data_IF_053602351045
#
_entry.id   IF_053602351045
#
_cell.length_a   1.000
_cell.length_b   1.000
_cell.length_c   1.000
_cell.angle_alpha   90.00
_cell.angle_beta   90.00
_cell.angle_gamma   90.00
#
_symmetry.space_group_name_H-M   'P 1'
#
loop_
_entity.id
_entity.type
_entity.pdbx_description
1 polymer ?
#
# COMPACT_ATOMS: atom_id res chain seq x y z
N UNK A 1 -14.44 16.49 7.23
CA UNK A 1 -14.58 17.10 8.39
C UNK A 1 -16.11 17.73 7.98
N UNK A 2 -16.68 17.29 9.34
CA UNK A 2 -18.24 17.71 9.64
C UNK A 2 -18.45 18.98 10.43
N UNK A 3 -19.36 19.67 10.13
CA UNK A 3 -19.53 20.95 11.27
C UNK A 3 -19.07 20.84 12.71
N UNK A 4 -19.41 19.58 13.32
CA UNK A 4 -18.84 19.40 15.12
C UNK A 4 -18.24 18.54 15.24
N UNK A 5 -17.83 17.46 14.43
CA UNK A 5 -16.91 15.76 14.55
C UNK A 5 -15.88 15.97 13.62
N UNK A 6 -14.63 15.46 13.52
CA UNK A 6 -13.75 15.01 13.01
C UNK A 6 -13.47 13.86 13.43
N UNK A 7 -13.76 13.29 12.13
CA UNK A 7 -13.00 11.84 12.06
C UNK A 7 -11.61 11.99 11.84
N UNK A 8 -10.87 11.16 12.48
CA UNK A 8 -9.13 10.78 12.15
C UNK A 8 -9.08 9.27 11.71
N UNK A 9 -8.98 9.33 10.88
CA UNK A 9 -8.59 7.36 10.49
C UNK A 9 -6.86 7.42 10.50
N UNK A 10 -6.52 6.59 11.56
CA UNK A 10 -5.14 6.02 11.28
C UNK A 10 -4.73 4.96 10.59
N UNK A 11 -4.03 4.43 9.55
CA UNK A 11 -3.77 3.69 8.85
C UNK A 11 -2.44 3.26 9.37
N UNK A 12 -2.50 2.09 10.16
CA UNK A 12 -0.91 1.51 10.58
C UNK A 12 -0.83 -0.19 10.45
N UNK A 13 0.21 -0.35 10.51
CA UNK A 13 0.70 -1.83 10.47
C UNK A 13 0.56 -2.77 11.63
N UNK A 14 0.89 -1.82 12.88
CA UNK A 14 0.81 -2.23 13.91
C UNK A 14 -0.87 -1.56 15.49
N UNK A 15 -1.69 -2.11 14.62
CA UNK A 15 -3.17 -1.37 15.17
C UNK A 15 -3.07 -2.04 16.82
N UNK A 16 -2.57 -3.02 17.37
CA UNK A 16 -2.52 -3.35 18.80
C UNK A 16 -1.38 -2.23 19.84
N UNK A 17 -0.59 -1.12 19.04
CA UNK A 17 0.27 -1.17 20.14
C UNK A 17 -0.74 0.57 19.92
N UNK A 18 -1.26 1.24 18.98
CA UNK A 18 -2.24 1.86 19.07
C UNK A 18 -3.34 1.93 19.93
N UNK A 19 -3.83 1.01 20.14
CA UNK A 19 -5.29 0.55 20.75
C UNK A 19 -4.56 0.54 22.48
N UNK A 20 -3.64 -0.40 22.82
CA UNK A 20 -3.35 -0.36 24.01
C UNK A 20 -3.83 -1.33 24.82
N UNK A 21 -3.24 -1.75 26.43
CA UNK A 21 -3.83 -2.22 27.20
C UNK A 21 -5.59 -1.66 27.27
N UNK A 22 -6.96 -1.98 26.88
CA UNK A 22 -8.16 -1.49 26.74
C UNK A 22 -8.80 -0.39 26.37
N UNK A 23 -7.27 -0.21 25.63
CA UNK A 23 -8.37 1.43 24.91
C UNK A 23 -7.40 2.50 25.67
N UNK A 24 -6.80 2.40 26.41
CA UNK A 24 -6.16 3.88 27.32
C UNK A 24 -5.68 4.53 26.34
N UNK A 25 -4.71 4.10 25.46
CA UNK A 25 -4.23 5.01 24.68
C UNK A 25 -4.33 5.68 23.49
N UNK A 26 -5.52 5.27 22.82
CA UNK A 26 -6.70 5.87 22.09
C UNK A 26 -7.53 7.14 23.12
N UNK A 27 -7.54 6.87 24.36
CA UNK A 27 -7.80 7.61 25.22
C UNK A 27 -7.50 8.95 25.27
N UNK A 28 -6.26 8.32 25.41
CA UNK A 28 -4.95 9.84 25.86
C UNK A 28 -5.30 10.30 24.61
N UNK A 29 -4.66 10.10 23.59
CA UNK A 29 -4.61 10.21 21.95
C UNK A 29 -6.19 10.88 21.68
N UNK A 30 -7.31 11.07 21.83
CA UNK A 30 -8.06 11.47 21.92
C UNK A 30 -8.53 13.15 22.44
N UNK A 31 -8.23 12.69 24.31
CA UNK A 31 -7.76 14.03 25.34
C UNK A 31 -6.69 15.05 24.49
N UNK A 32 -5.66 14.22 23.95
CA UNK A 32 -4.71 15.24 23.17
C UNK A 32 -5.00 16.00 22.11
N UNK A 33 -5.77 15.38 21.03
CA UNK A 33 -6.27 15.90 20.12
C UNK A 33 -7.25 16.67 20.45
N UNK A 34 -8.49 16.60 21.39
CA UNK A 34 -9.22 17.72 21.67
C UNK A 34 -8.32 18.56 22.60
N UNK A 35 -7.41 18.96 23.26
CA UNK A 35 -7.28 20.02 22.98
C UNK A 35 -6.22 20.82 22.28
N UNK A 36 -5.83 20.21 21.21
CA UNK A 36 -5.48 21.18 19.89
C UNK A 36 -6.98 21.83 19.07
N UNK A 37 -7.51 20.47 19.02
CA UNK A 37 -8.62 21.11 18.10
C UNK A 37 -10.37 21.46 18.55
N UNK A 38 -9.92 21.61 19.69
CA UNK A 38 -11.23 22.15 20.58
C UNK A 38 -12.54 21.78 20.40
N UNK A 39 -12.39 20.56 19.17
CA UNK A 39 -13.68 19.47 18.77
C UNK A 39 -14.01 18.02 19.24
N UNK A 40 -14.63 17.70 19.32
CA UNK A 40 -14.98 16.22 18.88
C UNK A 40 -14.42 15.50 17.98
N UNK A 41 -13.35 14.61 18.53
CA UNK A 41 -12.49 13.66 17.88
C UNK A 41 -13.38 12.17 17.72
N UNK A 42 -13.16 11.68 16.76
CA UNK A 42 -13.54 10.53 16.80
C UNK A 42 -12.43 9.79 15.35
N UNK A 43 -11.83 8.56 16.36
CA UNK A 43 -10.33 8.09 15.84
C UNK A 43 -11.00 6.66 15.04
N UNK A 44 -10.59 6.41 14.17
CA UNK A 44 -10.71 5.13 13.38
C UNK A 44 -9.54 4.45 12.95
N UNK A 45 -8.94 3.42 13.48
CA UNK A 45 -8.09 2.72 13.45
C UNK A 45 -8.40 1.61 12.67
N UNK A 46 -7.41 1.60 11.25
CA UNK A 46 -7.53 0.88 9.92
C UNK A 46 -5.97 -0.02 9.90
N UNK A 47 -6.06 -1.34 9.47
CA UNK A 47 -5.16 -1.77 9.59
C UNK A 47 -4.83 -2.26 8.08
N UNK A 48 -3.28 -1.95 7.66
CA UNK A 48 -2.59 -2.42 6.73
C UNK A 48 -2.09 -3.94 6.73
N UNK A 49 -3.23 -4.45 5.84
CA UNK A 49 -2.73 -5.95 5.74
C UNK A 49 -1.34 -6.51 5.07
N UNK A 50 -0.39 -5.68 4.60
CA UNK A 50 0.68 -6.26 3.77
C UNK A 50 1.58 -4.86 3.79
N UNK A 51 2.58 -4.03 4.89
CA UNK A 51 3.55 -3.48 5.27
C UNK A 51 4.56 -3.09 4.36
N UNK A 52 4.82 -4.11 3.58
CA UNK A 52 5.87 -4.30 2.85
C UNK A 52 5.66 -3.27 1.20
N UNK A 53 4.73 -3.57 1.12
CA UNK A 53 3.69 -2.67 -0.48
C UNK A 53 3.58 -1.16 0.06
N UNK A 54 3.71 -0.82 1.13
CA UNK A 54 2.94 0.77 1.86
C UNK A 54 4.77 1.38 1.72
N UNK A 55 4.60 2.57 0.74
CA UNK A 55 5.75 3.00 0.08
C UNK A 55 6.25 3.60 1.85
N UNK A 56 5.48 4.50 2.70
CA UNK A 56 5.60 5.27 3.83
C UNK A 56 6.44 4.32 5.02
N UNK A 57 5.78 3.02 5.28
CA UNK A 57 6.21 1.82 6.34
C UNK A 57 7.73 1.34 5.77
N UNK A 58 8.12 1.24 4.41
CA UNK A 58 9.34 0.78 3.95
C UNK A 58 10.03 1.63 3.90
N UNK A 59 9.94 3.05 3.66
CA UNK A 59 11.00 4.27 4.31
C UNK A 59 11.47 4.43 5.40
N UNK A 60 10.55 4.05 6.22
CA UNK A 60 10.80 4.51 8.15
C UNK A 60 11.26 2.64 8.32
N UNK A 61 11.30 2.16 7.81
CA UNK A 61 11.74 0.64 8.10
C UNK A 61 13.73 0.68 7.78
N UNK A 62 14.01 1.25 6.51
CA UNK A 62 15.17 1.47 5.64
C UNK A 62 15.63 2.54 6.73
N UNK A 63 15.04 3.75 7.52
CA UNK A 63 15.60 4.53 7.80
C UNK A 63 15.80 4.60 9.62
N UNK A 64 14.87 3.79 9.96
CA UNK A 64 15.44 3.23 11.28
C UNK A 64 16.51 1.97 11.22
N UNK A 65 16.56 1.50 10.21
CA UNK A 65 17.75 0.22 9.81
C UNK A 65 19.31 1.14 9.74
N UNK A 66 19.03 2.15 8.92
CA UNK A 66 20.22 3.21 8.77
C UNK A 66 20.63 3.63 10.37
N UNK A 67 19.54 4.16 10.67
CA UNK A 67 19.92 4.85 12.65
C UNK A 67 20.25 3.82 13.95
N UNK A 68 19.93 2.69 13.79
CA UNK A 68 20.58 1.00 13.99
C UNK A 68 22.14 1.44 13.48
N UNK A 69 21.95 2.04 12.83
CA UNK A 69 24.08 1.70 11.80
C UNK A 69 24.03 0.24 11.63
N UNK A 70 23.10 -0.18 10.88
CA UNK A 70 23.15 -1.11 9.76
C UNK A 70 23.42 -0.90 8.43
N UNK A 71 24.40 -1.05 7.46
CA UNK A 71 24.74 -0.78 6.85
C UNK A 71 23.69 -0.57 5.64
N UNK A 72 23.67 0.91 4.71
CA UNK A 72 22.81 1.16 4.08
C UNK A 72 22.30 0.12 2.95
N UNK A 73 23.43 -0.59 2.14
CA UNK A 73 23.11 -1.67 1.05
C UNK A 73 22.36 -2.59 1.55
N UNK A 74 22.99 -3.15 2.60
CA UNK A 74 21.89 -4.31 3.13
C UNK A 74 20.61 -4.34 3.75
N UNK A 75 19.73 -2.86 4.20
CA UNK A 75 18.88 -2.25 4.79
C UNK A 75 18.24 -2.39 3.49
N UNK A 76 19.02 -1.42 2.25
CA UNK A 76 18.01 -1.31 1.07
C UNK A 76 17.54 -2.57 0.14
N UNK A 77 18.69 -3.52 0.03
CA UNK A 77 18.48 -4.89 0.07
C UNK A 77 17.72 -5.74 0.11
N UNK A 78 17.46 -5.58 1.07
CA UNK A 78 16.61 -6.66 2.35
C UNK A 78 15.13 -5.84 2.12
N UNK A 79 14.93 -4.91 2.24
CA UNK A 79 13.41 -3.80 1.87
C UNK A 79 13.33 -4.79 0.16
N UNK A 80 14.20 -4.73 -0.57
CA UNK A 80 13.82 -4.05 -1.71
C UNK A 80 13.15 -6.06 -1.85
N UNK A 81 14.26 -6.57 -1.48
CA UNK A 81 13.83 -8.22 -1.64
C UNK A 81 12.18 -8.59 -1.17
N UNK A 82 11.87 -8.00 0.05
CA UNK A 82 10.78 -8.11 1.07
C UNK A 82 9.67 -7.60 0.62
N UNK A 83 9.67 -6.82 -0.39
CA UNK A 83 8.42 -6.30 -1.41
C UNK A 83 8.23 -6.52 -2.81
N UNK A 84 9.52 -7.29 -3.18
CA UNK A 84 9.45 -7.94 -4.21
C UNK A 84 8.73 -9.14 -4.01
N UNK A 85 9.09 -9.81 -3.23
CA UNK A 85 8.18 -11.05 -2.90
C UNK A 85 6.61 -10.94 -2.44
N UNK A 86 6.76 -9.80 -1.89
CA UNK A 86 5.07 -10.11 -1.68
C UNK A 86 4.52 -9.54 -2.96
N UNK A 87 4.81 -9.59 -4.11
CA UNK A 87 4.29 -9.46 -5.36
C UNK A 87 4.22 -7.58 -5.64
N UNK A 88 5.06 -6.77 -5.62
CA UNK A 88 5.24 -5.72 -6.09
C UNK A 88 5.44 -5.99 -7.89
N UNK A 89 4.74 -5.21 -8.77
CA UNK A 89 5.91 -5.05 -9.98
C UNK A 89 7.25 -4.38 -10.29
N UNK A 90 7.37 -3.26 -8.92
CA UNK A 90 8.64 -3.04 -8.94
C UNK A 90 9.10 -2.20 -7.84
N UNK A 91 10.23 -1.81 -7.04
CA UNK A 91 10.29 -1.16 -6.13
C UNK A 91 11.96 -0.25 -6.76
N UNK A 92 12.08 1.23 -6.34
CA UNK A 92 12.78 1.58 -6.97
C UNK A 92 13.52 2.50 -4.84
N UNK A 93 14.03 2.13 -4.29
CA UNK A 93 14.99 3.09 -3.68
C UNK A 93 16.24 3.75 -3.74
N UNK A 94 15.97 5.14 -3.63
CA UNK A 94 17.05 5.78 -3.97
C UNK A 94 17.51 6.94 -2.05
N UNK A 95 19.23 6.31 -1.69
CA UNK A 95 19.69 6.86 -0.70
C UNK A 95 20.51 7.83 -0.99
N UNK A 96 20.54 9.10 0.09
CA UNK A 96 21.46 10.07 -0.32
C UNK A 96 21.78 10.92 0.82
N UNK A 97 23.14 11.29 0.72
CA UNK A 97 23.53 12.20 1.98
C UNK A 97 25.28 11.15 2.43
N UNK A 98 25.37 11.80 3.62
CA UNK A 98 26.46 10.61 4.31
C UNK A 98 26.36 9.70 4.40
N UNK A 99 26.97 8.79 3.10
CA UNK A 99 26.64 7.50 3.81
C UNK A 99 27.58 6.57 4.13
N UNK A 100 27.37 5.98 5.19
CA UNK A 100 28.63 5.08 5.74
C UNK A 100 29.44 5.59 6.75
N UNK A 101 29.00 7.14 6.95
CA UNK A 101 30.09 8.24 7.33
C UNK A 101 31.22 9.09 6.23
N UNK A 102 31.20 8.93 5.37
CA UNK A 102 31.51 9.62 4.57
C UNK A 102 31.12 10.93 4.39
N UNK A 103 32.35 11.74 4.57
CA UNK A 103 32.69 13.16 4.70
C UNK A 103 32.07 13.73 3.49
N UNK A 104 31.90 13.51 1.96
CA UNK A 104 31.21 13.95 0.81
C UNK A 104 29.84 12.87 0.58
N UNK A 105 28.85 13.47 0.56
CA UNK A 105 27.56 13.08 0.15
C UNK A 105 27.22 12.39 -1.05
N UNK A 106 26.46 11.81 -1.29
CA UNK A 106 26.95 10.62 -2.37
C UNK A 106 25.00 10.29 -2.59
N UNK A 107 24.46 9.78 -3.96
CA UNK A 107 23.27 9.48 -3.92
C UNK A 107 23.39 7.80 -4.40
N UNK A 108 23.23 6.98 -4.18
CA UNK A 108 22.94 5.54 -4.19
C UNK A 108 21.28 5.26 -4.56
N UNK A 109 21.12 4.55 -6.09
CA UNK A 109 19.68 4.52 -6.26
C UNK A 109 19.83 2.92 -6.28
N UNK A 110 18.60 1.76 -5.97
CA UNK A 110 18.79 0.56 -6.17
C UNK A 110 17.01 0.56 -7.24
N UNK A 111 16.89 -0.25 -8.15
CA UNK A 111 16.11 -0.32 -8.87
C UNK A 111 15.51 -1.81 -9.58
N UNK A 112 14.47 -2.58 -8.52
CA UNK A 112 14.09 -3.87 -9.27
C UNK A 112 13.04 -3.58 -9.69
N UNK A 113 12.32 -4.51 -10.76
CA UNK A 113 11.32 -4.25 -11.30
C UNK A 113 10.56 -3.60 -12.35
N UNK A 114 9.36 -3.41 -12.44
CA UNK A 114 9.00 -2.33 -13.59
C UNK A 114 8.38 -1.01 -13.28
N UNK A 115 9.24 0.15 -13.17
CA UNK A 115 8.60 1.16 -12.43
C UNK A 115 8.35 2.11 -14.03
N UNK A 116 6.88 2.71 -14.30
CA UNK A 116 7.12 3.64 -15.29
C UNK A 116 6.51 4.99 -14.52
N UNK A 117 7.87 5.68 -14.09
CA UNK A 117 6.84 7.01 -13.85
C UNK A 117 6.61 8.20 -14.97
N UNK A 118 6.58 7.58 -15.73
CA UNK A 118 6.04 8.74 -16.64
C UNK A 118 4.61 8.20 -17.04
N UNK A 119 3.98 7.48 -16.95
CA UNK A 119 2.94 6.46 -16.52
C UNK A 119 1.94 6.79 -16.06
N UNK A 120 0.78 7.74 -15.95
CA UNK A 120 -0.45 8.35 -14.93
C UNK A 120 -1.01 7.42 -14.69
N UNK A 121 -1.46 6.12 -15.54
CA UNK A 121 -2.31 5.13 -15.07
C UNK A 121 -1.55 3.89 -14.01
N UNK A 122 0.20 4.37 -13.97
CA UNK A 122 0.85 3.43 -13.28
C UNK A 122 0.17 3.99 -11.48
N UNK A 123 -0.23 2.87 -10.34
CA UNK A 123 0.11 3.03 -9.14
C UNK A 123 1.09 2.76 -8.45
N UNK A 124 1.22 3.86 -8.12
CA UNK A 124 3.04 4.06 -7.69
C UNK A 124 2.56 4.91 -6.91
N UNK A 125 3.30 4.21 -5.71
CA UNK A 125 3.19 4.78 -4.14
C UNK A 125 4.69 5.14 -4.16
N UNK A 126 4.40 6.62 -3.22
CA UNK A 126 6.07 7.04 -3.16
C UNK A 126 5.60 8.04 -1.74
N UNK A 127 6.71 7.78 -1.14
CA UNK A 127 7.21 7.88 -0.01
C UNK A 127 8.85 8.91 0.29
N UNK A 128 8.71 9.58 1.14
CA UNK A 128 10.15 10.15 2.00
C UNK A 128 10.35 9.92 3.10
N UNK A 129 11.68 9.94 4.30
CA UNK A 129 12.01 9.84 5.03
C UNK A 129 13.28 9.86 5.15
N UNK A 130 13.59 11.00 6.47
CA UNK A 130 14.82 10.83 7.03
C UNK A 130 15.53 10.46 7.73
N UNK A 131 16.86 9.70 7.74
CA UNK A 131 17.54 9.37 9.00
C UNK A 131 18.18 10.30 9.84
N UNK A 132 18.01 10.24 10.96
CA UNK A 132 18.98 11.21 11.71
C UNK A 132 20.11 10.40 12.68
N UNK A 133 21.07 10.22 11.59
CA UNK A 133 22.44 9.37 12.28
C UNK A 133 23.93 11.21 12.81
N UNK A 134 24.72 10.48 13.43
CA UNK A 134 25.41 10.96 14.06
C UNK A 134 26.36 12.36 12.86
N UNK A 135 26.53 11.55 11.69
CA UNK A 135 27.25 12.56 10.44
C UNK A 135 26.44 13.41 9.79
N UNK A 136 24.77 13.21 10.26
CA UNK A 136 24.02 14.09 9.94
C UNK A 136 22.89 13.59 9.32
N UNK A 137 21.75 14.33 7.96
CA UNK A 137 20.63 13.52 7.70
C UNK A 137 20.83 12.26 6.49
N UNK A 138 20.49 11.71 6.44
CA UNK A 138 20.07 10.85 5.44
C UNK A 138 18.87 10.58 4.82
N UNK A 139 18.70 11.07 3.15
CA UNK A 139 17.48 11.12 3.02
C UNK A 139 16.80 9.96 2.19
N UNK A 140 15.40 9.17 2.59
CA UNK A 140 15.65 7.84 1.76
C UNK A 140 14.18 7.81 0.97
N UNK A 141 14.39 7.71 -0.26
CA UNK A 141 13.17 8.17 -1.19
C UNK A 141 12.68 6.56 -2.23
N UNK A 142 11.62 5.88 -1.46
CA UNK A 142 10.82 4.75 -2.43
C UNK A 142 9.58 4.90 -3.05
N UNK A 143 10.06 4.63 -4.29
CA UNK A 143 8.62 4.40 -5.18
C UNK A 143 8.60 2.59 -5.00
N UNK A 144 7.11 2.11 -4.86
CA UNK A 144 6.28 1.31 -5.02
C UNK A 144 5.71 1.16 -6.10
N UNK A 145 5.50 -0.14 -7.24
CA UNK A 145 4.66 -0.22 -8.10
C UNK A 145 4.28 -1.33 -7.88
N UNK A 146 2.74 -1.04 -7.64
CA UNK A 146 1.80 -1.94 -6.99
C UNK A 146 0.90 -2.50 -8.65
N UNK A 147 0.87 -1.99 -9.85
CA UNK A 147 0.43 -2.69 -11.34
C UNK A 147 -0.39 -1.15 -11.80
N UNK A 148 -1.21 -1.25 -12.83
CA UNK A 148 -2.11 -0.59 -13.65
C UNK A 148 -3.50 -0.83 -13.09
N UNK A 149 -3.79 0.42 -12.73
CA UNK A 149 -5.17 0.84 -12.45
C UNK A 149 -6.16 0.76 -13.84
N UNK A 150 -6.57 -0.44 -14.51
CA UNK A 150 -7.99 0.05 -14.96
C UNK A 150 -9.07 0.44 -14.85
N UNK A 151 -9.35 1.29 -14.59
CA UNK A 151 -10.65 1.83 -14.19
C UNK A 151 -10.80 2.96 -13.53
N UNK A 152 -11.88 3.72 -13.76
CA UNK A 152 -12.00 5.07 -13.08
C UNK A 152 -11.92 5.11 -11.79
N UNK A 153 -10.35 6.02 -10.78
CA UNK A 153 -10.44 5.82 -9.60
C UNK A 153 -11.64 6.52 -8.67
N UNK A 154 -12.67 5.47 -8.03
CA UNK A 154 -13.58 6.19 -7.00
C UNK A 154 -12.45 7.15 -6.39
N UNK A 155 -12.64 8.15 -5.91
CA UNK A 155 -11.34 9.51 -4.97
C UNK A 155 -12.35 9.07 -3.35
N UNK A 156 -13.21 8.09 -3.53
CA UNK A 156 -13.14 7.96 -1.80
C UNK A 156 -12.53 6.83 -1.32
N UNK A 157 -11.65 6.68 -0.45
CA UNK A 157 -10.86 5.64 -0.16
C UNK A 157 -11.41 4.53 0.79
N UNK A 158 -12.84 4.73 1.32
CA UNK A 158 -13.57 3.94 1.82
C UNK A 158 -14.58 2.82 1.59
N UNK A 159 -14.11 2.60 0.37
CA UNK A 159 -15.44 1.15 0.18
C UNK A 159 -14.05 0.46 0.25
N UNK A 160 -14.41 -0.54 1.17
CA UNK A 160 -13.77 -2.04 1.64
C UNK A 160 -14.00 -2.90 0.25
N UNK A 161 -13.15 -3.09 -0.36
CA UNK A 161 -12.65 -3.80 -1.53
C UNK A 161 -13.54 -5.41 -1.09
N UNK A 162 -14.58 -5.79 -1.32
CA UNK A 162 -15.51 -6.94 -0.93
C UNK A 162 -16.30 -7.46 -2.54
N UNK A 163 -14.91 -7.14 -3.26
CA UNK A 163 -15.21 -7.61 -4.83
C UNK A 163 -14.82 -8.95 -4.84
N UNK A 164 -15.55 -9.73 -4.01
CA UNK A 164 -15.97 -11.48 -4.51
C UNK A 164 -16.40 -11.19 -6.17
N UNK A 165 -15.46 -11.96 -6.90
CA UNK A 165 -15.99 -12.21 -8.45
C UNK A 165 -17.33 -12.73 -8.64
N UNK A 166 -18.62 -12.25 -8.85
CA UNK A 166 -19.53 -12.65 -9.19
C UNK A 166 -19.19 -13.32 -10.52
N UNK A 167 -18.88 -14.48 -11.17
CA UNK A 167 -19.13 -14.56 -12.01
C UNK A 167 -21.12 -14.88 -12.09
N UNK A 168 -21.35 -14.01 -13.21
CA UNK A 168 -23.11 -13.80 -13.30
C UNK A 168 -23.43 -15.58 -14.42
N UNK A 169 -24.28 -16.38 -14.07
CA UNK A 169 -24.97 -17.00 -14.30
C UNK A 169 -25.77 -16.43 -15.25
N UNK A 170 -25.78 -16.57 -16.64
CA UNK A 170 -26.89 -16.00 -16.99
C UNK A 170 -28.14 -16.49 -16.94
N UNK A 171 -29.20 -16.27 -17.35
CA UNK A 171 -30.56 -16.31 -16.91
C UNK A 171 -30.69 -17.44 -17.97
N UNK A 172 -31.44 -18.87 -18.10
CA UNK A 172 -32.03 -19.90 -18.58
C UNK A 172 -33.51 -19.22 -19.44
N UNK A 173 -33.34 -18.84 -20.64
CA UNK A 173 -35.05 -18.72 -21.14
C UNK A 173 -35.02 -19.83 -21.73
N UNK A 174 -36.29 -20.98 -21.32
CA UNK A 174 -36.69 -22.22 -21.53
C UNK A 174 -37.24 -21.46 -22.74
N UNK A 175 -37.73 -22.44 -24.18
CA UNK A 175 -38.65 -23.04 -24.39
C UNK A 175 -38.94 -21.75 -25.83
N UNK A 176 -39.41 -22.16 -26.93
CA UNK A 176 -40.27 -22.60 -27.95
C UNK A 176 -39.46 -23.05 -29.51
N UNK A 177 -40.62 -24.05 -29.53
CA UNK A 177 -40.63 -24.81 -31.16
C UNK A 177 -41.09 -24.75 -31.85
N UNK A 178 -40.34 -25.06 -32.98
CA UNK A 178 -40.75 -24.95 -34.22
C UNK A 178 -40.37 -25.97 -35.22
N UNK A 179 -40.50 -27.43 -35.16
CA UNK A 179 -41.08 -28.22 -36.41
C UNK A 179 -40.23 -27.83 -37.81
N UNK A 180 -39.45 -28.58 -38.36
CA UNK A 180 -39.63 -28.73 -40.14
C UNK A 180 -38.37 -29.98 -40.05
N UNK A 181 -38.65 -31.33 -39.83
CA UNK A 181 -39.38 -31.73 -41.30
C UNK A 181 -38.03 -32.02 -41.94
N UNK A 182 -37.59 -33.03 -42.61
CA UNK A 182 -37.41 -34.15 -42.46
C UNK A 182 -36.88 -35.51 -43.13
N UNK A 183 -36.99 -36.86 -42.61
CA UNK A 183 -36.58 -37.69 -43.78
C UNK A 183 -35.05 -38.23 -44.16
N UNK A 184 -34.94 -39.49 -43.97
CA UNK A 184 -34.19 -40.78 -44.43
C UNK A 184 -33.60 -41.70 -43.37
N UNK A 185 -34.50 -42.54 -43.99
CA UNK A 185 -33.34 -44.01 -43.36
C UNK A 185 -32.36 -44.42 -43.99
N UNK A 186 -31.71 -45.06 -43.59
CA UNK A 186 -31.55 -46.83 -43.74
C UNK A 186 -30.22 -47.26 -42.39
N UNK A 187 -30.44 -48.66 -42.29
CA UNK A 187 -30.01 -49.76 -41.84
C UNK A 187 -28.52 -50.23 -42.44
N UNK A 188 -27.64 -50.35 -42.33
CA UNK A 188 -26.86 -51.65 -42.26
C UNK A 188 -25.67 -52.02 -41.35
N UNK A 189 -25.57 -53.10 -41.06
CA UNK A 189 -24.47 -54.25 -40.44
C UNK A 189 -23.78 -53.48 -39.04
#
# INVERSE_FOLDING_TARGET
RTLKLITVTINTARPGIIIGKGGQEVDKLKEELRKITQKEVQINISEIKRPELDAVLVANTITKQIEGRISFRRAVKTAVSATMRLGAEGIKATVSGRLGGAEMARTETYKEGRIPLHTLRADIDYATAEAHTTYGRIGVKVWICKGEIFGKKELTPFTEDNTKPKTGAGPGAGGRDRFRGGGGRRNKK
#
